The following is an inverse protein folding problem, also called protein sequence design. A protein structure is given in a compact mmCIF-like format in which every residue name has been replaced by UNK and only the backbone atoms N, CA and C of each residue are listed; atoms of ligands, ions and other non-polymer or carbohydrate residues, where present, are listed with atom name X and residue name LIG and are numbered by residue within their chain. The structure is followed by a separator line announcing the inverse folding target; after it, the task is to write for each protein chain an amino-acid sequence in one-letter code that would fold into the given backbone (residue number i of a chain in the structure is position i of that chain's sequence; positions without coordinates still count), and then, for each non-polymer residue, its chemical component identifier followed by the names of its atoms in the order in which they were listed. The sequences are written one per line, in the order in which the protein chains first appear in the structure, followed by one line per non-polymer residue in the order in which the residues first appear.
data_IF_288364300517
#
_entry.id   IF_288364300517
#
_cell.length_a   1.000
_cell.length_b   1.000
_cell.length_c   1.000
_cell.angle_alpha   90.00
_cell.angle_beta   90.00
_cell.angle_gamma   90.00
#
_symmetry.space_group_name_H-M   'P 1'
#
loop_
_entity.id
_entity.type
_entity.pdbx_description
1 polymer ?
#
# COMPACT_ATOMS: atom_id res chain seq x y z
N UNK A 1 -27.17 15.44 -13.48
CA UNK A 1 -26.45 16.74 -14.55
C UNK A 1 -25.56 15.96 -15.20
N UNK A 2 -25.37 16.07 -17.10
CA UNK A 2 -24.35 15.76 -18.03
C UNK A 2 -23.03 15.48 -17.26
N UNK A 3 -21.96 15.03 -17.41
CA UNK A 3 -20.51 15.52 -17.18
C UNK A 3 -20.26 15.52 -18.84
N UNK A 4 -19.66 16.72 -18.75
CA UNK A 4 -18.60 17.46 -19.78
C UNK A 4 -17.33 16.97 -20.23
N UNK A 5 -16.80 17.33 -21.36
CA UNK A 5 -15.21 16.91 -21.44
C UNK A 5 -14.51 18.17 -20.45
N UNK A 6 -14.85 19.01 -20.12
CA UNK A 6 -14.27 19.87 -19.26
C UNK A 6 -14.14 19.42 -17.44
N UNK A 7 -15.41 18.42 -17.43
CA UNK A 7 -15.38 18.40 -16.15
C UNK A 7 -14.64 17.04 -16.12
N UNK A 8 -13.83 16.39 -16.70
CA UNK A 8 -12.98 15.57 -17.11
C UNK A 8 -11.54 15.81 -17.02
N UNK A 9 -11.55 17.06 -17.76
CA UNK A 9 -10.24 17.70 -17.70
C UNK A 9 -9.99 18.24 -16.39
N UNK A 10 -10.81 19.05 -15.71
CA UNK A 10 -10.64 19.48 -14.64
C UNK A 10 -10.36 18.66 -13.70
N UNK A 11 -10.89 17.29 -13.21
CA UNK A 11 -10.49 16.29 -12.53
C UNK A 11 -9.04 16.24 -12.62
N UNK A 12 -8.65 15.42 -14.09
CA UNK A 12 -7.36 15.07 -14.60
C UNK A 12 -6.33 15.50 -14.25
N UNK A 13 -6.41 16.80 -14.19
CA UNK A 13 -5.60 18.27 -14.00
C UNK A 13 -5.38 18.31 -12.21
N UNK A 14 -6.06 18.17 -11.73
CA UNK A 14 -6.40 18.18 -9.92
C UNK A 14 -6.40 17.07 -9.20
N UNK A 15 -5.73 15.61 -9.84
CA UNK A 15 -5.08 14.78 -9.42
C UNK A 15 -3.89 14.62 -9.72
N UNK A 16 -3.18 13.52 -9.22
CA UNK A 16 -2.21 13.21 -9.44
C UNK A 16 -1.93 12.39 -10.66
N UNK A 17 -0.66 12.12 -11.40
CA UNK A 17 -0.50 11.53 -12.79
C UNK A 17 -1.06 10.43 -13.15
N UNK A 18 -1.52 10.29 -13.94
CA UNK A 18 -2.10 8.45 -14.23
C UNK A 18 -0.76 8.01 -14.58
N UNK A 19 -0.60 6.94 -13.92
CA UNK A 19 0.57 5.90 -14.08
C UNK A 19 0.61 5.07 -15.34
N UNK A 20 0.62 3.54 -15.65
CA UNK A 20 1.03 2.89 -16.52
C UNK A 20 -0.08 2.22 -16.76
N UNK A 21 -0.47 1.82 -15.35
CA UNK A 21 -1.77 1.18 -15.23
C UNK A 21 -3.00 2.25 -15.01
N UNK A 22 -3.21 3.12 -15.75
CA UNK A 22 -4.20 4.25 -15.94
C UNK A 22 -5.13 4.24 -15.05
N UNK A 23 -4.16 4.27 -13.63
CA UNK A 23 -4.76 4.93 -12.62
C UNK A 23 -3.77 6.57 -12.14
N UNK A 24 -4.76 6.86 -11.23
CA UNK A 24 -4.18 8.24 -10.51
C UNK A 24 -4.86 8.06 -8.49
N UNK A 25 -3.82 8.88 -8.15
CA UNK A 25 -4.39 8.75 -6.91
C UNK A 25 -4.60 10.52 -6.43
N UNK A 26 -5.21 10.41 -5.10
CA UNK A 26 -4.86 11.92 -4.42
C UNK A 26 -4.01 11.84 -3.31
N UNK A 27 -2.77 12.65 -3.26
CA UNK A 27 -1.66 12.55 -2.18
C UNK A 27 -2.37 12.62 -0.67
N UNK A 28 -1.63 12.06 0.29
CA UNK A 28 -2.52 12.21 1.31
C UNK A 28 -3.75 11.06 1.45
N UNK A 29 -4.54 10.99 0.36
CA UNK A 29 -5.82 10.38 0.29
C UNK A 29 -5.47 8.92 0.21
N UNK A 30 -6.87 7.60 0.32
CA UNK A 30 -6.58 6.28 -0.15
C UNK A 30 -7.68 6.58 -1.60
N UNK A 31 -7.78 7.33 -2.12
CA UNK A 31 -8.68 7.50 -3.14
C UNK A 31 -8.18 7.70 -4.71
N UNK A 32 -8.83 6.96 -5.28
CA UNK A 32 -7.83 6.34 -6.35
C UNK A 32 -8.48 6.61 -7.56
N UNK A 33 -8.41 7.22 -8.64
CA UNK A 33 -8.87 7.26 -9.87
C UNK A 33 -8.69 6.93 -11.29
N UNK A 34 -9.41 5.71 -11.55
CA UNK A 34 -8.95 4.93 -13.47
C UNK A 34 -9.56 5.81 -14.29
N UNK A 35 -9.11 6.03 -15.10
CA UNK A 35 -9.16 6.53 -15.91
C UNK A 35 -9.96 5.78 -17.33
N UNK A 36 -11.03 5.80 -18.02
CA UNK A 36 -11.46 5.48 -19.35
C UNK A 36 -10.68 5.85 -20.65
N UNK A 37 -10.12 5.76 -21.32
CA UNK A 37 -9.87 5.89 -22.77
C UNK A 37 -10.18 5.71 -23.63
N UNK A 38 -10.60 6.67 -24.88
CA UNK A 38 -10.67 6.25 -26.23
C UNK A 38 -8.98 6.01 -27.07
N UNK A 39 -9.69 5.37 -28.38
CA UNK A 39 -8.48 4.92 -29.05
C UNK A 39 -7.32 6.12 -29.52
N UNK A 40 -7.77 7.00 -29.27
CA UNK A 40 -6.79 8.30 -29.30
C UNK A 40 -5.69 8.80 -27.81
N UNK A 41 -6.14 8.04 -26.87
CA UNK A 41 -6.00 8.24 -26.06
C UNK A 41 -6.54 9.26 -24.77
N UNK A 42 -7.31 10.20 -25.29
CA UNK A 42 -8.32 10.98 -24.56
C UNK A 42 -8.40 10.34 -23.52
N UNK A 43 -8.82 11.29 -22.44
CA UNK A 43 -9.67 10.48 -21.30
C UNK A 43 -10.91 10.59 -21.43
N UNK A 44 -12.05 9.42 -21.62
CA UNK A 44 -13.69 10.08 -21.65
C UNK A 44 -14.03 9.55 -20.84
N UNK A 45 -14.11 9.35 -20.15
CA UNK A 45 -14.18 8.57 -18.33
C UNK A 45 -13.60 8.65 -17.47
N UNK A 46 -14.37 8.54 -16.06
CA UNK A 46 -13.30 8.42 -14.71
C UNK A 46 -13.78 7.50 -13.77
N UNK A 47 -13.54 7.07 -12.87
CA UNK A 47 -14.49 6.32 -11.72
C UNK A 47 -13.46 6.58 -10.44
N UNK A 48 -14.28 7.01 -9.87
CA UNK A 48 -13.02 7.24 -8.57
C UNK A 48 -13.69 6.17 -7.47
N UNK A 49 -12.97 5.62 -6.84
CA UNK A 49 -12.89 4.71 -5.69
C UNK A 49 -12.35 5.56 -4.58
N UNK A 50 -13.67 5.95 -3.69
CA UNK A 50 -13.03 6.39 -2.28
C UNK A 50 -12.86 5.54 -1.03
N UNK A 51 -11.21 5.80 -1.26
CA UNK A 51 -10.92 4.51 0.11
C UNK A 51 -11.43 5.22 1.07
N UNK A 52 -11.09 5.07 2.48
CA UNK A 52 -11.11 4.55 3.67
C UNK A 52 -10.13 4.41 4.82
N UNK A 53 -9.69 4.81 5.97
CA UNK A 53 -9.06 3.88 6.95
C UNK A 53 -9.93 4.02 8.00
N UNK A 54 -9.73 2.54 8.62
CA UNK A 54 -10.91 2.06 9.54
C UNK A 54 -9.67 1.83 10.83
N UNK A 55 -9.67 2.10 11.64
CA UNK A 55 -8.46 1.75 12.83
C UNK A 55 -9.54 0.81 14.19
N UNK A 56 -9.06 -0.16 14.71
CA UNK A 56 -9.45 -0.66 15.75
C UNK A 56 -9.65 -2.14 14.82
N UNK A 57 -9.50 -2.20 13.93
CA UNK A 57 -9.99 -3.57 13.14
C UNK A 57 -8.93 -4.84 13.45
N UNK A 58 -8.08 -4.90 14.07
CA UNK A 58 -6.74 -5.10 14.17
C UNK A 58 -7.39 -5.71 16.40
N UNK A 59 -7.72 -5.25 16.93
CA UNK A 59 -8.12 -5.13 18.45
C UNK A 59 -7.92 -6.96 18.80
N UNK A 60 -8.69 -7.49 17.81
CA UNK A 60 -8.94 -9.39 18.26
C UNK A 60 -7.83 -10.09 17.93
N UNK A 61 -6.63 -9.11 17.39
CA UNK A 61 -5.32 -10.34 16.73
C UNK A 61 -4.20 -9.35 17.51
N UNK A 62 -4.53 -8.00 18.48
CA UNK A 62 -3.82 -7.02 18.72
C UNK A 62 -2.79 -7.75 18.99
N UNK A 63 -2.52 -8.60 20.22
CA UNK A 63 -1.09 -9.55 21.17
C UNK A 63 -0.77 -10.43 19.84
N UNK A 64 -0.93 -10.48 19.05
CA UNK A 64 -0.47 -11.71 17.67
C UNK A 64 0.67 -10.69 17.29
N UNK A 65 -0.01 -9.71 16.51
CA UNK A 65 0.42 -8.41 16.03
C UNK A 65 1.95 -7.88 16.32
N UNK A 66 1.55 -7.33 18.16
CA UNK A 66 2.85 -7.08 18.85
C UNK A 66 3.66 -8.06 19.57
N UNK A 67 3.29 -9.56 19.41
CA UNK A 67 4.64 -10.34 19.67
C UNK A 67 5.58 -10.45 18.89
N UNK A 68 5.78 -9.97 17.88
CA UNK A 68 6.75 -9.58 17.11
C UNK A 68 7.15 -10.90 16.11
N UNK A 69 6.44 -12.20 16.09
CA UNK A 69 6.29 -13.39 14.89
C UNK A 69 6.16 -12.70 13.81
N UNK A 70 6.59 -12.81 12.50
CA UNK A 70 6.15 -12.83 11.19
C UNK A 70 4.52 -13.33 11.26
N UNK A 71 3.38 -12.80 10.36
CA UNK A 71 2.39 -13.02 10.11
C UNK A 71 1.89 -12.76 8.73
N UNK A 72 0.73 -13.66 8.39
CA UNK A 72 0.62 -13.49 7.14
C UNK A 72 -1.23 -13.53 7.15
N UNK A 73 -1.96 -13.08 6.51
CA UNK A 73 -3.25 -12.29 6.23
C UNK A 73 -3.37 -13.59 5.33
N UNK A 74 -4.82 -14.50 5.28
CA UNK A 74 -5.22 -15.27 4.17
C UNK A 74 -6.52 -14.70 3.77
N UNK A 75 -7.04 -15.04 2.56
CA UNK A 75 -8.45 -15.07 2.07
C UNK A 75 -8.64 -13.89 1.01
N UNK A 76 -10.14 -14.29 0.76
CA UNK A 76 -10.49 -13.91 -0.81
C UNK A 76 -10.47 -12.55 -1.10
N UNK A 77 -10.39 -11.90 -2.13
CA UNK A 77 -10.40 -10.79 -2.53
C UNK A 77 -11.53 -9.80 -1.85
N UNK A 78 -11.28 -8.35 -0.86
CA UNK A 78 -12.12 -7.71 -0.78
C UNK A 78 -12.64 -8.03 0.66
N UNK A 79 -12.25 -9.26 1.68
CA UNK A 79 -12.46 -9.31 2.68
C UNK A 79 -11.51 -8.45 4.40
N UNK A 80 -10.95 -7.32 3.47
CA UNK A 80 -9.91 -6.53 4.45
C UNK A 80 -9.12 -6.81 4.94
N UNK A 81 -8.28 -7.81 3.95
CA UNK A 81 -6.87 -8.01 4.56
C UNK A 81 -6.03 -6.30 4.35
N UNK A 82 -5.67 -5.89 3.45
CA UNK A 82 -5.51 -4.49 3.40
C UNK A 82 -5.79 -3.29 4.38
N UNK A 83 -6.62 -3.47 5.12
CA UNK A 83 -7.54 -2.35 5.91
C UNK A 83 -6.69 -3.04 7.43
N UNK A 84 -6.74 -4.36 7.62
CA UNK A 84 -5.71 -5.34 8.68
C UNK A 84 -4.44 -4.63 8.50
N UNK A 85 -3.72 -5.01 7.63
CA UNK A 85 -2.25 -4.43 7.18
C UNK A 85 -1.66 -3.08 7.52
N UNK A 86 -2.92 -1.90 7.26
CA UNK A 86 -2.38 -0.65 6.98
C UNK A 86 -2.72 -0.06 8.74
N UNK A 87 -3.69 -0.86 8.88
CA UNK A 87 -3.79 -0.63 10.72
C UNK A 87 -3.00 -1.65 11.56
N UNK A 88 -2.70 -2.95 11.19
CA UNK A 88 -0.89 -3.65 11.81
C UNK A 88 0.41 -2.69 11.83
N UNK A 89 0.33 -1.68 10.51
CA UNK A 89 1.50 -0.71 10.24
C UNK A 89 1.55 0.38 11.27
N UNK A 90 0.19 0.82 11.40
CA UNK A 90 -0.12 2.27 12.15
C UNK A 90 0.36 1.25 13.86
N UNK A 91 0.06 0.72 14.18
CA UNK A 91 -0.58 0.12 15.50
C UNK A 91 1.23 -0.45 15.59
N UNK A 92 1.89 -0.77 14.58
CA UNK A 92 3.14 -1.23 15.42
C UNK A 92 4.32 -0.19 15.22
N UNK A 93 4.24 1.06 14.37
CA UNK A 93 4.81 2.43 14.16
C UNK A 93 4.14 3.22 15.17
N UNK A 94 3.21 3.47 15.66
CA UNK A 94 2.73 4.76 16.31
C UNK A 94 2.59 4.32 17.91
N UNK A 95 2.14 3.11 18.45
CA UNK A 95 1.70 2.72 19.54
C UNK A 95 2.90 1.79 19.87
N UNK A 96 3.45 0.48 19.24
CA UNK A 96 4.90 0.39 19.86
C UNK A 96 5.77 0.69 19.71
N UNK A 97 5.81 2.09 18.60
CA UNK A 97 7.20 2.87 18.19
C UNK A 97 8.19 1.65 17.41
N UNK A 98 7.82 1.11 16.82
CA UNK A 98 8.54 -0.34 16.08
C UNK A 98 9.07 0.97 15.09
N UNK A 99 10.38 0.19 14.28
CA UNK A 99 10.82 1.03 12.85
C UNK A 99 10.00 -0.01 11.75
N UNK A 100 8.97 0.43 11.11
CA UNK A 100 7.90 0.11 10.15
C UNK A 100 8.50 0.90 9.05
N UNK A 101 8.37 -0.10 8.25
CA UNK A 101 8.58 -0.03 6.71
C UNK A 101 7.25 -1.07 6.17
N UNK A 102 6.81 -0.11 5.14
CA UNK A 102 6.24 -0.94 3.93
C UNK A 102 6.25 -0.76 2.72
N UNK A 103 6.98 -1.89 2.16
CA UNK A 103 7.24 -2.07 0.58
C UNK A 103 5.30 -1.86 -0.32
N UNK A 104 5.34 -1.16 -0.48
CA UNK A 104 3.96 -0.83 -1.38
C UNK A 104 4.05 -0.98 -3.01
N UNK A 105 3.38 -2.58 -3.73
CA UNK A 105 3.80 -2.18 -4.78
C UNK A 105 2.59 -1.60 -6.18
N UNK A 106 0.96 -1.52 -5.09
CA UNK A 106 -0.20 -1.30 -5.91
C UNK A 106 -0.60 0.03 -5.35
N UNK A 107 0.08 0.84 -4.18
CA UNK A 107 -0.27 2.32 -3.48
C UNK A 107 -1.43 1.53 -3.11
N UNK A 108 -1.96 0.84 -2.00
CA UNK A 108 -3.06 0.12 -1.79
C UNK A 108 -2.80 0.51 -0.07
N UNK A 109 -1.98 0.02 0.51
CA UNK A 109 -2.07 0.42 1.81
C UNK A 109 -1.31 1.77 2.49
N UNK A 110 -0.10 2.41 1.60
CA UNK A 110 -0.23 4.08 1.74
C UNK A 110 -0.42 4.69 1.16
N UNK A 111 -1.54 4.29 -0.09
CA UNK A 111 -1.87 5.46 -0.94
C UNK A 111 -1.01 5.96 -1.63
N UNK A 112 -1.67 6.88 -2.78
CA UNK A 112 -1.03 7.60 -3.99
C UNK A 112 -0.15 8.47 -3.45
N UNK A 113 0.62 9.16 -4.57
CA UNK A 113 1.71 10.65 -4.22
C UNK A 113 2.56 10.35 -3.55
N UNK A 114 3.73 11.33 -3.11
CA UNK A 114 4.67 11.32 -2.65
C UNK A 114 4.75 11.14 -0.80
N UNK A 115 3.13 11.65 -0.56
CA UNK A 115 3.38 11.48 0.89
C UNK A 115 2.23 10.59 1.37
N UNK A 116 2.49 9.77 2.05
CA UNK A 116 1.57 8.43 2.26
C UNK A 116 0.38 9.12 3.53
N UNK A 117 -0.26 8.18 3.31
CA UNK A 117 -1.80 8.22 3.95
C UNK A 117 -1.66 8.59 5.50
N UNK A 118 -2.23 8.97 6.11
CA UNK A 118 -1.65 8.96 7.71
C UNK A 118 -2.04 7.88 8.58
N UNK A 119 -3.19 7.17 7.58
CA UNK A 119 -3.46 5.67 8.50
C UNK A 119 -2.47 4.76 8.36
N UNK A 120 -1.20 5.01 7.98
CA UNK A 120 -0.27 4.21 7.95
C UNK A 120 0.37 4.62 9.53
N UNK A 121 0.63 5.54 9.80
CA UNK A 121 1.09 6.18 11.23
C UNK A 121 2.38 6.94 10.92
N UNK A 122 3.20 6.69 11.59
CA UNK A 122 4.64 7.05 11.48
C UNK A 122 5.70 6.24 10.22
N UNK A 123 5.25 4.79 10.16
CA UNK A 123 5.30 3.91 9.04
C UNK A 123 6.59 4.68 7.82
N UNK A 124 7.34 4.29 7.48
CA UNK A 124 8.01 4.60 6.18
C UNK A 124 7.43 3.45 4.82
N UNK A 125 7.40 4.68 3.80
CA UNK A 125 6.76 3.46 2.92
C UNK A 125 8.02 3.73 1.70
N UNK A 126 8.68 2.59 1.37
CA UNK A 126 9.11 2.35 -0.41
C UNK A 126 8.08 1.60 -1.31
N UNK A 127 8.06 2.83 -2.24
CA UNK A 127 7.31 2.20 -3.30
C UNK A 127 7.85 1.40 -4.32
N UNK A 128 7.59 0.66 -5.17
CA UNK A 128 7.72 -0.70 -6.01
C UNK A 128 6.96 -0.09 -7.43
N UNK A 129 8.21 0.13 -8.07
CA UNK A 129 8.30 0.65 -9.49
C UNK A 129 7.27 -0.16 -10.15
N UNK A 130 7.52 -1.53 -10.28
CA UNK A 130 6.77 -2.76 -10.54
C UNK A 130 6.64 -3.79 -9.90
N UNK A 131 5.39 -4.59 -9.77
CA UNK A 131 5.31 -6.17 -9.07
C UNK A 131 6.76 -6.66 -9.27
N UNK A 132 7.18 -6.91 -10.23
CA UNK A 132 8.67 -7.99 -10.79
C UNK A 132 9.71 -7.62 -9.70
N UNK A 133 9.74 -6.49 -9.12
CA UNK A 133 10.70 -5.60 -8.52
C UNK A 133 10.96 -5.58 -6.81
N UNK A 134 9.57 -6.25 -6.62
CA UNK A 134 9.36 -6.30 -4.68
C UNK A 134 9.77 -7.04 -3.95
N UNK A 135 10.42 -7.95 -4.11
CA UNK A 135 11.87 -8.85 -3.92
C UNK A 135 12.55 -7.95 -4.00
N UNK A 136 13.27 -7.38 -4.63
CA UNK A 136 14.56 -6.46 -4.61
C UNK A 136 14.62 -5.50 -3.53
N UNK A 137 13.08 -4.87 -3.97
CA UNK A 137 12.90 -3.88 -2.76
C UNK A 137 12.44 -4.19 -1.09
N UNK A 138 12.09 -5.33 -0.93
CA UNK A 138 12.07 -5.94 0.31
C UNK A 138 13.66 -6.25 0.95
N UNK A 139 14.43 -6.69 0.37
CA UNK A 139 15.87 -7.16 0.65
C UNK A 139 16.30 -5.50 0.73
N UNK A 140 16.42 -4.52 -0.17
CA UNK A 140 16.64 -3.33 0.23
C UNK A 140 16.15 -2.30 1.09
N UNK A 141 15.03 -2.59 1.56
CA UNK A 141 14.34 -2.21 2.61
C UNK A 141 15.33 -2.89 4.63
N UNK A 142 15.74 -3.85 4.03
CA UNK A 142 16.62 -4.24 5.01
C UNK A 142 17.65 -4.05 5.53
N UNK A 143 18.24 -4.07 4.30
CA UNK A 143 19.80 -3.63 4.06
C UNK A 143 20.53 -2.03 4.55
N UNK A 144 18.82 -1.33 4.29
CA UNK A 144 19.41 0.24 4.25
C UNK A 144 18.92 1.07 5.42
N UNK A 145 17.48 0.73 5.73
CA UNK A 145 16.78 1.09 6.68
C UNK A 145 16.11 0.91 8.21
N UNK A 146 17.61 -0.51 8.20
CA UNK A 146 17.46 -1.09 9.74
C UNK A 146 15.62 -1.34 10.58
N UNK A 147 14.91 -1.81 9.86
CA UNK A 147 13.45 -1.89 10.10
C UNK A 147 13.57 -3.27 11.31
N UNK A 148 12.56 -2.77 12.45
CA UNK A 148 12.14 -3.60 13.23
C UNK A 148 10.83 -4.51 12.30
N UNK A 149 10.37 -3.88 11.46
CA UNK A 149 8.96 -4.73 11.09
C UNK A 149 9.01 -4.19 9.13
N UNK A 150 8.88 -5.32 8.59
CA UNK A 150 8.65 -4.74 6.97
C UNK A 150 6.62 -5.28 7.11
N UNK A 151 5.66 -4.51 6.15
CA UNK A 151 5.12 -4.67 5.79
C UNK A 151 4.48 -4.84 4.28
N UNK A 152 4.09 -5.98 4.02
CA UNK A 152 3.61 -6.11 2.33
C UNK A 152 2.42 -6.21 2.03
N UNK A 153 1.69 -6.22 1.05
CA UNK A 153 0.48 -6.41 0.40
C UNK A 153 -0.01 -7.75 0.06
N UNK A 154 0.85 -8.38 -0.45
CA UNK A 154 1.10 -10.01 -0.76
C UNK A 154 2.47 -9.86 -1.38
N UNK A 155 2.19 -11.79 -1.40
CA UNK A 155 3.60 -12.48 -1.80
C UNK A 155 2.87 -13.62 -2.80
N UNK A 156 3.24 -12.94 -4.28
CA UNK A 156 3.12 -13.66 -5.53
C UNK A 156 3.78 -14.72 -6.10
N UNK A 157 4.83 -14.43 -5.99
CA UNK A 157 6.02 -15.15 -6.83
C UNK A 157 7.31 -15.56 -5.67
N UNK A 158 7.51 -16.52 -5.70
CA UNK A 158 9.05 -17.09 -5.30
C UNK A 158 9.92 -16.74 -4.90
N UNK A 159 10.45 -15.53 -5.77
CA UNK A 159 11.30 -14.47 -5.12
C UNK A 159 10.80 -13.58 -4.12
N UNK A 160 9.69 -13.26 -4.02
CA UNK A 160 9.31 -12.44 -2.50
C UNK A 160 8.79 -13.79 -1.45
N UNK A 161 8.66 -14.97 -1.78
CA UNK A 161 8.68 -15.85 -0.83
C UNK A 161 10.47 -16.73 0.24
N UNK A 162 11.07 -16.16 -1.33
CA UNK A 162 12.72 -16.36 -0.69
C UNK A 162 12.84 -14.74 -0.02
N UNK A 163 12.91 -14.10 -0.45
CA UNK A 163 12.82 -12.33 0.60
C UNK A 163 12.40 -12.60 1.74
N UNK A 164 11.20 -12.65 1.82
CA UNK A 164 9.72 -13.01 2.95
C UNK A 164 10.83 -13.73 4.13
N UNK A 165 11.32 -14.96 3.67
CA UNK A 165 12.53 -15.92 4.43
C UNK A 165 13.55 -15.24 5.02
N UNK A 166 14.23 -14.39 3.86
CA UNK A 166 15.44 -13.87 4.42
C UNK A 166 15.55 -12.24 5.30
N UNK A 167 14.29 -11.79 5.00
CA UNK A 167 13.48 -10.85 6.17
C UNK A 167 13.41 -11.70 7.32
N UNK A 168 12.98 -12.59 7.91
CA UNK A 168 12.71 -13.34 9.31
C UNK A 168 13.92 -14.02 9.86
N UNK A 169 14.98 -14.74 8.87
CA UNK A 169 16.57 -15.05 9.36
C UNK A 169 16.67 -13.72 9.68
N UNK A 170 16.65 -12.63 9.07
CA UNK A 170 17.37 -11.16 10.01
C UNK A 170 16.75 -10.56 11.10
N UNK A 171 15.62 -11.56 11.65
CA UNK A 171 15.21 -11.14 12.97
C UNK A 171 14.08 -9.84 13.27
N UNK A 172 13.76 -9.78 11.45
CA UNK A 172 12.75 -8.40 10.90
C UNK A 172 11.46 -9.35 11.05
N UNK A 173 10.47 -8.78 11.64
CA UNK A 173 8.95 -9.02 11.40
C UNK A 173 8.74 -8.68 10.09
N UNK A 174 8.09 -9.89 9.54
CA UNK A 174 7.10 -9.63 8.71
C UNK A 174 6.20 -9.67 8.93
N UNK A 175 4.76 -8.64 8.01
CA UNK A 175 3.61 -8.67 7.88
C UNK A 175 3.04 -8.44 7.15
N UNK A 176 2.65 -9.37 5.82
CA UNK A 176 1.99 -9.76 4.95
C UNK A 176 0.59 -10.59 4.58
#
# INVERSE_FOLDING_TARGET
TAVTAEDLEFVATHVGSFGDDNRAGIERTLHRISAIRNRSGQIVGLTCRVGRAITGTIDIIKDMVIGGKSILLLGRPGIGKTTMLRECARVLADEMKKRVVIVDTSNEIGGDGDIPHPGIGRSRRMQVRTPALQHAVMIEAVENHMPQVIVIDEIGIELEAVAARTIAERGVQLVA
#
